data_IF_054398639809
#
_entry.id   IF_054398639809
#
_cell.length_a   1.000
_cell.length_b   1.000
_cell.length_c   1.000
_cell.angle_alpha   90.00
_cell.angle_beta   90.00
_cell.angle_gamma   90.00
#
_symmetry.space_group_name_H-M   'P 1'
#
loop_
_entity.id
_entity.type
_entity.pdbx_description
1 polymer ?
#
# COMPACT_ATOMS: atom_id res chain seq x y z
N UNK A 1 5.33 -32.45 -22.06
CA UNK A 1 5.76 -31.94 -20.45
C UNK A 1 6.66 -30.83 -19.85
N UNK A 2 8.09 -31.27 -20.82
CA UNK A 2 9.14 -30.06 -20.42
C UNK A 2 8.71 -28.43 -20.35
N UNK A 3 7.80 -28.10 -21.55
CA UNK A 3 7.69 -26.71 -22.09
C UNK A 3 6.59 -26.50 -21.12
N UNK A 4 5.75 -26.92 -20.57
CA UNK A 4 4.60 -26.76 -19.77
C UNK A 4 5.02 -26.63 -18.46
N UNK A 5 6.17 -27.23 -18.10
CA UNK A 5 7.09 -27.18 -16.59
C UNK A 5 7.40 -25.63 -16.53
N UNK A 6 8.09 -25.80 -17.69
CA UNK A 6 8.97 -24.09 -17.70
C UNK A 6 8.11 -23.15 -17.88
N UNK A 7 7.31 -22.87 -18.57
CA UNK A 7 5.87 -21.97 -18.88
C UNK A 7 5.12 -21.81 -17.75
N UNK A 8 4.93 -22.74 -16.58
CA UNK A 8 4.32 -22.97 -15.43
C UNK A 8 5.41 -21.38 -14.53
N UNK A 9 6.83 -22.41 -14.42
CA UNK A 9 7.80 -21.69 -13.30
C UNK A 9 7.76 -20.25 -14.10
N UNK A 10 7.90 -19.60 -15.41
CA UNK A 10 8.14 -18.15 -15.88
C UNK A 10 6.72 -17.38 -15.12
N UNK A 11 5.55 -18.17 -15.38
CA UNK A 11 4.20 -17.62 -14.76
C UNK A 11 4.84 -17.02 -13.16
N UNK A 12 4.19 -18.25 -12.26
CA UNK A 12 4.61 -17.99 -10.98
C UNK A 12 5.81 -17.11 -10.96
N UNK A 13 6.92 -16.88 -11.45
CA UNK A 13 8.36 -15.52 -10.98
C UNK A 13 7.14 -14.84 -11.65
N UNK A 14 6.90 -14.28 -12.64
CA UNK A 14 6.28 -12.84 -12.82
C UNK A 14 4.90 -12.97 -12.36
N UNK A 15 4.10 -13.56 -11.37
CA UNK A 15 3.04 -13.00 -10.18
C UNK A 15 4.45 -12.58 -9.27
N UNK A 16 4.64 -13.64 -8.24
CA UNK A 16 5.78 -13.09 -7.34
C UNK A 16 5.99 -11.67 -7.48
N UNK A 17 7.00 -11.38 -8.77
CA UNK A 17 7.86 -10.46 -9.13
C UNK A 17 6.66 -9.00 -9.28
N UNK A 18 5.54 -8.89 -9.97
CA UNK A 18 4.01 -8.31 -9.52
C UNK A 18 3.60 -8.17 -8.44
N UNK A 19 3.54 -9.10 -7.60
CA UNK A 19 3.10 -9.05 -5.74
C UNK A 19 4.12 -8.23 -5.36
N UNK A 20 5.54 -8.80 -5.51
CA UNK A 20 6.58 -7.46 -4.55
C UNK A 20 6.59 -6.33 -4.75
N UNK A 21 6.03 -5.80 -6.08
CA UNK A 21 5.92 -4.45 -7.24
C UNK A 21 4.82 -4.07 -6.62
N UNK A 22 3.68 -4.33 -5.72
CA UNK A 22 2.75 -4.22 -5.59
C UNK A 22 2.37 -3.69 -3.81
N UNK A 23 3.13 -4.79 -3.34
CA UNK A 23 3.52 -4.38 -1.97
C UNK A 23 4.47 -3.34 -1.84
N UNK A 24 4.16 -2.36 -1.40
CA UNK A 24 5.32 -1.36 -0.53
C UNK A 24 5.97 -1.48 0.52
N UNK A 25 7.59 -1.08 0.57
CA UNK A 25 7.96 -1.35 1.61
C UNK A 25 9.38 -2.33 1.27
N UNK A 26 10.41 -2.56 2.23
CA UNK A 26 11.47 -3.40 1.53
C UNK A 26 11.08 -4.73 1.70
N UNK A 27 9.86 -5.59 2.50
CA UNK A 27 9.70 -6.80 2.54
C UNK A 27 8.85 -7.38 1.30
N UNK A 28 8.33 -6.52 0.27
CA UNK A 28 7.83 -6.68 -0.75
C UNK A 28 8.98 -6.98 -1.94
N UNK A 29 9.87 -6.26 -2.26
CA UNK A 29 10.92 -6.26 -2.57
C UNK A 29 12.22 -7.53 -2.32
N UNK A 30 12.37 -7.37 -1.58
CA UNK A 30 12.94 -8.74 -0.74
C UNK A 30 12.35 -10.05 -0.62
N UNK A 31 11.32 -9.96 -0.73
CA UNK A 31 10.24 -11.94 -0.79
C UNK A 31 10.44 -12.00 -2.13
N UNK A 32 10.43 -11.16 -2.85
CA UNK A 32 10.08 -11.18 -4.72
C UNK A 32 11.75 -11.65 -5.35
N UNK A 33 12.88 -11.29 -4.83
CA UNK A 33 14.27 -12.17 -5.24
C UNK A 33 14.33 -13.53 -5.13
N UNK A 34 13.45 -14.44 -4.66
CA UNK A 34 13.85 -15.78 -4.97
C UNK A 34 13.08 -15.90 -6.37
N UNK A 35 11.94 -15.61 -6.61
CA UNK A 35 11.43 -15.34 -8.12
C UNK A 35 12.24 -14.63 -9.26
N UNK A 36 13.02 -13.73 -8.85
CA UNK A 36 14.21 -13.16 -10.22
C UNK A 36 14.74 -13.52 -10.15
N UNK A 37 15.62 -14.48 -9.49
CA UNK A 37 16.68 -15.33 -9.42
C UNK A 37 16.45 -16.52 -10.30
N UNK A 38 15.13 -17.19 -10.02
CA UNK A 38 14.41 -18.40 -10.55
C UNK A 38 14.40 -18.19 -12.04
N UNK A 39 13.41 -17.06 -12.23
CA UNK A 39 12.98 -16.44 -13.58
C UNK A 39 14.81 -16.17 -14.06
N UNK A 40 15.61 -15.76 -14.01
CA UNK A 40 16.90 -15.68 -14.45
C UNK A 40 17.77 -17.27 -14.79
N UNK A 41 17.85 -17.55 -13.65
CA UNK A 41 18.28 -19.03 -14.02
C UNK A 41 17.36 -20.03 -15.16
N UNK A 42 16.47 -19.98 -15.06
CA UNK A 42 14.80 -20.85 -16.12
C UNK A 42 15.74 -20.03 -17.45
N UNK A 43 15.22 -18.95 -17.58
CA UNK A 43 15.85 -18.36 -18.93
C UNK A 43 17.24 -18.76 -19.21
N UNK A 44 18.14 -19.17 -18.51
CA UNK A 44 19.55 -19.44 -18.97
C UNK A 44 19.80 -20.51 -19.75
N UNK A 45 18.71 -21.38 -20.28
CA UNK A 45 18.38 -22.32 -21.33
C UNK A 45 17.54 -22.04 -22.81
N UNK A 46 17.29 -20.99 -22.65
CA UNK A 46 16.48 -20.18 -24.11
C UNK A 46 17.24 -19.67 -24.70
N UNK A 47 16.95 -19.51 -26.30
CA UNK A 47 17.53 -18.77 -26.89
C UNK A 47 17.65 -17.14 -26.51
N UNK A 48 19.01 -16.63 -26.94
CA UNK A 48 19.11 -15.32 -26.86
C UNK A 48 17.52 -14.29 -27.12
N UNK A 49 16.97 -14.66 -28.30
CA UNK A 49 15.64 -13.80 -28.74
C UNK A 49 14.77 -14.02 -27.47
N UNK A 50 13.91 -14.89 -26.91
CA UNK A 50 13.57 -15.51 -25.78
C UNK A 50 13.62 -14.97 -24.95
N UNK A 51 15.00 -14.43 -23.97
CA UNK A 51 15.39 -13.84 -22.58
C UNK A 51 15.28 -12.73 -22.74
N UNK A 52 15.67 -11.79 -24.22
CA UNK A 52 15.44 -10.64 -24.61
C UNK A 52 13.91 -10.16 -24.48
N UNK A 53 13.28 -11.31 -25.20
CA UNK A 53 11.85 -10.96 -24.78
C UNK A 53 11.27 -10.86 -24.06
N UNK A 54 11.33 -11.93 -22.60
CA UNK A 54 10.78 -12.19 -21.31
C UNK A 54 10.99 -11.23 -20.52
N UNK A 55 12.63 -10.51 -20.58
CA UNK A 55 12.44 -9.49 -19.85
C UNK A 55 12.30 -8.30 -19.89
N UNK A 56 11.60 -8.13 -21.13
CA UNK A 56 11.14 -6.69 -22.08
C UNK A 56 9.77 -6.67 -21.09
N UNK A 57 9.18 -7.90 -21.74
CA UNK A 57 7.50 -8.53 -20.97
C UNK A 57 7.41 -7.94 -19.87
N UNK A 58 8.54 -8.43 -18.71
CA UNK A 58 8.20 -8.40 -17.34
C UNK A 58 8.55 -6.48 -17.37
N UNK A 59 9.40 -6.57 -17.57
CA UNK A 59 9.46 -4.80 -17.77
C UNK A 59 8.53 -3.92 -17.77
N UNK A 60 7.86 -4.03 -18.78
CA UNK A 60 6.67 -3.23 -19.45
C UNK A 60 5.60 -3.71 -18.48
N UNK A 61 5.25 -4.78 -17.56
CA UNK A 61 4.23 -5.52 -16.73
C UNK A 61 4.29 -4.42 -15.94
N UNK A 62 5.82 -4.81 -15.09
CA UNK A 62 6.03 -4.63 -13.56
C UNK A 62 6.62 -2.88 -13.41
N UNK A 63 7.01 -2.49 -14.31
CA UNK A 63 7.34 -1.04 -14.52
C UNK A 63 5.84 0.24 -14.23
N UNK A 64 4.73 0.26 -14.53
CA UNK A 64 3.90 0.54 -14.31
C UNK A 64 3.38 0.74 -12.86
N UNK A 65 3.42 -0.56 -12.02
CA UNK A 65 3.06 -0.62 -10.64
C UNK A 65 3.94 0.17 -9.86
N UNK A 66 5.38 -0.33 -10.16
CA UNK A 66 6.81 0.17 -9.30
C UNK A 66 6.15 2.25 -9.56
N UNK A 67 6.62 2.33 -10.86
CA UNK A 67 6.64 3.84 -10.93
C UNK A 67 5.63 4.97 -10.24
N UNK A 68 6.42 5.61 -9.60
CA UNK A 68 5.59 6.40 -8.35
C UNK A 68 4.10 5.98 -7.82
N UNK A 69 4.60 4.80 -7.05
CA UNK A 69 3.88 3.68 -6.05
C UNK A 69 2.85 4.60 -5.40
N UNK A 70 3.33 5.42 -4.74
CA UNK A 70 2.24 6.54 -3.86
C UNK A 70 1.06 6.89 -4.75
N UNK A 71 1.77 7.35 -5.63
CA UNK A 71 0.49 8.16 -6.78
C UNK A 71 -0.09 7.39 -7.60
N UNK A 72 0.14 6.13 -7.73
CA UNK A 72 -0.33 5.00 -8.54
C UNK A 72 -1.60 4.74 -8.57
N UNK A 73 -2.39 5.09 -9.36
CA UNK A 73 -3.96 4.82 -9.47
C UNK A 73 -4.46 3.06 -9.65
N UNK A 74 -3.32 2.77 -10.62
CA UNK A 74 -3.58 1.00 -10.72
C UNK A 74 -3.41 0.61 -9.21
N UNK A 75 -2.66 1.33 -8.09
CA UNK A 75 -2.71 0.82 -6.81
C UNK A 75 -3.83 1.15 -6.13
N UNK A 76 -4.20 2.53 -6.18
CA UNK A 76 -4.80 3.39 -5.19
C UNK A 76 -5.61 4.11 -6.27
N UNK A 77 -6.68 3.67 -6.97
CA UNK A 77 -8.10 3.89 -7.54
C UNK A 77 -8.41 5.03 -7.38
N UNK A 78 -8.55 5.50 -5.38
CA UNK A 78 -8.91 6.86 -5.40
C UNK A 78 -8.41 7.58 -5.43
N UNK A 79 -6.97 7.92 -6.15
CA UNK A 79 -6.40 8.84 -6.01
C UNK A 79 -6.83 10.15 -7.14
N UNK A 80 -7.33 11.11 -6.71
CA UNK A 80 -8.21 12.63 -7.40
C UNK A 80 -9.76 12.78 -6.26
N UNK A 81 -9.81 11.43 -6.51
CA UNK A 81 -11.32 11.60 -5.40
C UNK A 81 -11.22 12.53 -3.98
N UNK A 82 -12.49 13.01 -3.93
CA UNK A 82 -12.90 14.01 -2.73
C UNK A 82 -13.18 13.15 -1.79
N UNK A 83 -12.75 13.53 -0.38
CA UNK A 83 -13.27 12.98 0.56
C UNK A 83 -14.50 14.20 1.18
N UNK A 84 -15.33 13.94 2.07
CA UNK A 84 -16.16 15.35 2.42
C UNK A 84 -16.11 15.18 3.84
N UNK A 85 -15.37 16.25 5.04
CA UNK A 85 -15.46 16.06 5.84
C UNK A 85 -16.05 16.71 7.07
N UNK A 86 -16.58 16.43 8.01
CA UNK A 86 -17.66 17.08 8.58
C UNK A 86 -16.78 18.05 9.37
N UNK A 87 -17.33 19.28 10.30
CA UNK A 87 -16.83 19.94 11.41
C UNK A 87 -16.14 19.39 12.12
N UNK A 88 -14.42 20.31 12.78
CA UNK A 88 -14.03 19.36 13.77
C UNK A 88 -12.76 19.15 13.71
N UNK A 89 -11.93 19.09 12.53
CA UNK A 89 -10.62 18.65 12.14
C UNK A 89 -9.62 20.27 12.50
N UNK A 90 -8.48 19.29 12.87
CA UNK A 90 -7.49 20.54 12.91
C UNK A 90 -6.12 19.67 12.28
N UNK A 91 -5.23 20.69 11.82
CA UNK A 91 -3.88 19.70 10.98
C UNK A 91 -2.88 21.01 11.76
N UNK A 92 -2.11 19.63 12.26
CA UNK A 92 -0.92 20.18 13.45
C UNK A 92 0.54 19.73 12.79
N UNK A 93 0.61 20.29 12.50
CA UNK A 93 2.36 20.05 11.85
C UNK A 93 2.74 19.78 13.54
N UNK A 94 3.97 18.89 13.42
CA UNK A 94 4.69 18.08 14.20
C UNK A 94 6.00 18.69 13.65
N UNK A 95 7.25 17.98 15.16
CA UNK A 95 8.12 17.79 14.36
C UNK A 95 8.79 16.19 14.02
N UNK A 96 9.97 16.63 12.45
CA UNK A 96 10.10 15.73 11.80
C UNK A 96 10.30 14.42 12.61
N UNK A 97 11.27 14.53 13.34
CA UNK A 97 12.05 13.83 14.51
C UNK A 97 10.90 12.94 15.45
N UNK A 98 9.67 13.27 15.58
CA UNK A 98 8.22 12.88 16.15
C UNK A 98 7.72 11.81 15.28
N UNK A 99 7.14 12.40 14.01
CA UNK A 99 6.55 11.72 13.42
C UNK A 99 7.04 10.87 12.50
N UNK A 100 8.17 11.52 12.16
CA UNK A 100 8.85 10.49 10.57
C UNK A 100 8.71 11.31 9.40
N UNK A 101 7.54 12.13 9.45
CA UNK A 101 7.43 12.31 7.89
C UNK A 101 7.28 14.45 8.00
N UNK A 102 7.37 14.90 7.01
CA UNK A 102 6.59 16.29 6.84
C UNK A 102 5.52 16.91 6.50
N UNK A 103 4.52 16.27 6.27
CA UNK A 103 3.25 16.70 6.22
C UNK A 103 2.49 17.28 7.80
N UNK A 104 1.32 17.87 7.87
CA UNK A 104 0.34 18.09 8.95
C UNK A 104 -0.31 17.05 9.07
N UNK A 105 -0.34 16.56 10.27
CA UNK A 105 -1.25 15.32 11.40
C UNK A 105 -2.76 15.66 10.80
N UNK A 106 -4.04 15.51 10.90
CA UNK A 106 -4.73 15.54 10.83
C UNK A 106 -6.13 15.14 12.03
N UNK A 107 -6.70 15.96 12.61
CA UNK A 107 -6.72 15.19 14.00
C UNK A 107 -7.97 15.56 13.96
N UNK A 108 -9.15 14.77 14.99
CA UNK A 108 -10.40 15.12 15.13
C UNK A 108 -9.87 16.39 16.12
N UNK A 109 -11.11 16.92 16.82
CA UNK A 109 -11.35 17.96 17.58
C UNK A 109 -11.58 17.24 19.26
N UNK A 110 -10.78 17.33 20.02
CA UNK A 110 -10.52 16.52 21.31
C UNK A 110 -9.95 15.27 21.44
N UNK A 111 -9.20 15.23 20.06
CA UNK A 111 -8.04 14.37 20.13
C UNK A 111 -7.07 14.71 20.90
N UNK A 112 -6.39 14.17 21.52
CA UNK A 112 -4.81 14.11 22.57
C UNK A 112 -3.87 14.65 21.51
N UNK A 113 -3.22 15.24 21.64
CA UNK A 113 -2.39 15.95 20.87
C UNK A 113 -0.56 16.40 21.99
N UNK A 114 -0.12 15.98 21.62
CA UNK A 114 1.51 16.25 22.05
C UNK A 114 2.16 17.42 22.03
N UNK A 115 1.51 18.19 23.01
CA UNK A 115 1.98 19.43 22.77
C UNK A 115 3.27 19.84 22.81
N UNK A 116 4.25 19.16 23.09
CA UNK A 116 5.92 19.35 22.94
C UNK A 116 6.42 19.24 21.71
N UNK A 117 5.62 18.55 20.63
CA UNK A 117 6.57 17.94 19.46
C UNK A 117 5.76 18.65 18.42
N UNK A 118 4.82 20.11 18.93
CA UNK A 118 3.58 20.80 18.07
C UNK A 118 4.90 21.93 17.22
N UNK A 119 4.82 22.13 16.55
CA UNK A 119 5.35 23.26 15.39
C UNK A 119 4.17 24.12 15.64
N UNK A 120 3.35 24.02 14.95
CA UNK A 120 1.73 24.86 14.77
C UNK A 120 0.82 23.59 14.19
N UNK A 121 -0.44 24.84 14.17
CA UNK A 121 -1.51 23.80 14.31
C UNK A 121 -2.61 24.99 13.83
N UNK A 122 -3.70 24.44 12.86
CA UNK A 122 -4.66 25.21 12.27
C UNK A 122 -6.24 24.61 12.46
N UNK A 123 -7.17 25.19 12.40
CA UNK A 123 -8.72 24.70 12.16
C UNK A 123 -8.84 24.20 10.55
N UNK A 124 -9.72 23.14 10.65
CA UNK A 124 -9.87 22.94 9.27
C UNK A 124 -11.18 23.64 9.14
N UNK A 125 -11.60 24.07 8.27
CA UNK A 125 -12.85 24.49 7.27
C UNK A 125 -14.10 23.55 7.92
N UNK A 126 -15.48 23.42 8.23
CA UNK A 126 -16.08 22.54 7.56
C UNK A 126 -16.92 22.19 6.71
N UNK A 127 -16.83 21.32 6.42
CA UNK A 127 -17.45 20.41 4.70
C UNK A 127 -16.76 21.06 3.70
N UNK A 128 -14.88 21.12 4.16
CA UNK A 128 -13.67 21.44 3.56
C UNK A 128 -13.68 19.59 2.63
N UNK A 129 -13.30 20.00 1.26
CA UNK A 129 -13.25 18.80 0.23
C UNK A 129 -11.96 18.49 0.35
N UNK A 130 -11.36 17.14 0.81
CA UNK A 130 -10.09 16.58 0.99
C UNK A 130 -10.33 15.85 0.23
N UNK A 131 -8.87 16.49 -1.15
CA UNK A 131 -8.79 15.64 -2.03
C UNK A 131 -7.48 14.54 -1.86
N UNK A 132 -7.97 12.59 -1.89
CA UNK A 132 -6.84 12.64 -1.90
C UNK A 132 -5.84 12.68 -3.00
N UNK A 133 -4.40 12.43 -2.93
CA UNK A 133 -3.27 12.97 -3.85
C UNK A 133 -2.11 12.14 -3.83
N UNK A 134 -1.92 10.96 -2.69
CA UNK A 134 -1.10 9.92 -2.77
C UNK A 134 -1.51 9.17 -1.09
N UNK A 135 -1.39 7.81 -1.42
CA UNK A 135 -1.13 6.94 -0.02
C UNK A 135 0.34 6.17 -0.17
N UNK A 136 0.90 6.74 1.02
CA UNK A 136 2.36 5.83 1.71
C UNK A 136 1.96 4.47 2.58
N UNK A 137 2.60 3.71 2.65
CA UNK A 137 2.53 2.69 3.32
C UNK A 137 3.41 2.42 4.50
N UNK A 138 3.57 2.16 5.92
CA UNK A 138 4.27 1.60 7.02
C UNK A 138 3.90 0.32 7.29
N UNK A 139 4.89 -0.28 7.87
CA UNK A 139 4.61 -1.55 8.52
C UNK A 139 5.18 -1.69 9.43
N UNK A 140 4.75 -1.07 10.85
CA UNK A 140 4.77 -1.29 12.18
C UNK A 140 4.29 -2.67 12.10
N UNK A 141 5.32 -3.13 13.01
CA UNK A 141 5.17 -4.83 13.97
C UNK A 141 4.60 -5.97 12.22
N UNK A 142 5.30 -5.91 11.54
CA UNK A 142 4.81 -6.85 10.05
C UNK A 142 3.61 -6.47 9.51
N UNK A 143 2.69 -5.42 10.19
CA UNK A 143 1.32 -4.92 9.79
C UNK A 143 1.65 -3.83 8.54
N UNK A 144 0.42 -4.10 7.41
CA UNK A 144 0.49 -2.76 6.69
C UNK A 144 -0.56 -1.69 7.13
N UNK A 145 0.16 -0.26 7.30
CA UNK A 145 -0.97 0.69 8.07
C UNK A 145 -0.59 1.75 7.02
N UNK A 146 -1.74 2.00 6.19
CA UNK A 146 -2.07 3.32 4.68
C UNK A 146 -1.95 4.31 5.42
N UNK A 147 -1.64 5.39 5.11
CA UNK A 147 -1.40 6.91 5.33
C UNK A 147 -2.02 7.55 4.45
N UNK A 148 -2.82 8.09 4.15
CA UNK A 148 -3.35 8.54 2.61
C UNK A 148 -3.10 9.65 3.27
N UNK A 149 -2.51 11.04 2.35
CA UNK A 149 -2.39 12.22 2.31
C UNK A 149 -3.73 12.99 1.19
N UNK A 150 -3.95 13.79 1.78
CA UNK A 150 -4.99 14.92 1.45
C UNK A 150 -4.19 15.94 1.20
N UNK A 151 -4.77 16.69 0.00
CA UNK A 151 -4.67 18.39 -0.10
C UNK A 151 -6.17 18.98 0.10
N UNK A 152 -5.72 20.02 1.14
CA UNK A 152 -6.76 20.88 1.70
C UNK A 152 -6.27 21.79 1.36
N UNK A 153 -7.31 22.62 0.90
CA UNK A 153 -6.92 24.12 0.46
C UNK A 153 -5.31 24.55 -0.24
N UNK A 154 -4.62 23.18 -1.12
CA UNK A 154 -3.57 23.61 -1.38
C UNK A 154 -2.44 23.37 -0.27
N UNK A 155 -2.32 22.77 0.64
CA UNK A 155 -2.01 21.94 1.81
C UNK A 155 -2.40 21.20 2.34
N UNK A 156 -1.07 19.58 2.06
CA UNK A 156 -0.80 18.32 2.67
C UNK A 156 -1.27 18.03 3.72
N UNK A 157 -1.51 17.09 4.53
CA UNK A 157 -1.80 16.71 5.38
C UNK A 157 -2.44 14.98 5.70
N UNK A 158 -2.26 14.51 6.56
CA UNK A 158 -2.08 13.09 6.57
C UNK A 158 -3.27 12.68 7.83
N UNK A 159 -3.20 11.27 7.59
CA UNK A 159 -3.32 10.74 9.26
C UNK A 159 -3.19 9.21 8.61
N UNK A 160 -3.00 8.38 9.79
CA UNK A 160 -2.93 6.89 9.77
C UNK A 160 -4.43 5.98 9.36
N UNK A 161 -4.26 5.05 9.01
CA UNK A 161 -5.59 3.95 8.52
C UNK A 161 -6.16 3.54 9.17
N UNK A 162 -5.73 4.03 10.88
CA UNK A 162 -6.77 3.99 11.52
C UNK A 162 -7.44 4.85 12.23
N UNK A 163 -6.84 5.68 12.34
CA UNK A 163 -7.71 7.28 12.58
C UNK A 163 -8.53 7.03 11.41
N UNK A 164 -8.24 6.68 10.59
CA UNK A 164 -9.19 7.08 8.58
C UNK A 164 -10.32 5.68 9.20
N UNK A 165 -10.09 4.59 9.90
CA UNK A 165 -11.34 4.29 10.08
C UNK A 165 -12.24 4.51 11.19
N UNK A 166 -11.92 5.08 12.16
CA UNK A 166 -12.28 5.43 13.40
C UNK A 166 -13.40 7.22 12.98
N UNK A 167 -12.43 7.55 11.31
CA UNK A 167 -13.10 8.83 11.19
C UNK A 167 -14.52 8.49 10.42
N UNK A 168 -14.42 7.58 9.54
CA UNK A 168 -15.70 6.57 8.95
C UNK A 168 -16.98 6.27 10.13
N UNK A 169 -15.94 5.57 10.92
CA UNK A 169 -17.20 4.47 11.64
C UNK A 169 -17.91 5.62 12.58
N UNK A 170 -17.24 7.20 12.87
CA UNK A 170 -17.60 8.43 13.48
C UNK A 170 -18.36 8.82 12.20
N UNK A 171 -18.33 8.68 10.86
CA UNK A 171 -19.03 9.13 9.76
C UNK A 171 -18.55 10.96 9.82
N UNK A 172 -17.29 11.59 10.42
CA UNK A 172 -16.61 12.72 10.30
C UNK A 172 -15.65 12.89 9.00
N UNK A 173 -15.44 11.72 8.15
CA UNK A 173 -14.88 11.88 7.04
C UNK A 173 -15.57 10.94 6.20
N UNK A 174 -16.02 11.42 5.14
CA UNK A 174 -17.14 10.39 4.10
C UNK A 174 -16.59 9.87 2.77
N UNK A 175 -16.39 9.16 2.39
CA UNK A 175 -16.36 8.82 0.65
C UNK A 175 -17.01 8.43 0.06
N UNK A 176 -17.95 8.49 -0.86
CA UNK A 176 -19.03 7.44 -1.99
C UNK A 176 -18.81 6.10 -2.04
N UNK A 177 -17.64 5.41 -1.74
CA UNK A 177 -17.34 4.02 -2.41
C UNK A 177 -16.91 3.27 -1.43
N UNK A 178 -15.80 4.07 -0.31
CA UNK A 178 -15.35 3.06 0.49
C UNK A 178 -15.62 3.51 1.89
N UNK A 179 -15.32 2.63 2.66
CA UNK A 179 -15.27 3.33 3.97
C UNK A 179 -14.40 2.35 5.01
N UNK A 180 -13.15 2.00 4.64
CA UNK A 180 -12.16 1.85 5.59
C UNK A 180 -10.94 1.80 4.67
N UNK A 181 -9.66 2.09 5.63
CA UNK A 181 -8.34 2.33 5.23
C UNK A 181 -7.94 1.19 4.25
N UNK A 182 -8.25 0.04 4.40
CA UNK A 182 -7.83 -1.06 3.42
C UNK A 182 -8.09 -0.91 1.85
N UNK A 183 -10.01 -0.93 1.82
CA UNK A 183 -10.29 0.10 0.10
C UNK A 183 -9.35 0.87 -0.27
N UNK A 184 -8.91 1.42 0.37
CA UNK A 184 -7.72 2.77 -0.30
C UNK A 184 -6.93 1.97 -1.60
N UNK A 185 -6.52 0.24 -1.27
CA UNK A 185 -6.01 -0.23 -2.42
C UNK A 185 -7.19 -1.28 -3.15
N UNK A 186 -6.40 -1.00 -4.47
CA UNK A 186 -7.40 -1.90 -4.77
C UNK A 186 -7.08 -3.94 -5.02
N UNK A 187 -8.75 -4.00 -4.93
CA UNK A 187 -9.16 -5.51 -4.42
C UNK A 187 -7.92 -6.73 -5.04
N UNK A 188 -7.76 -6.17 -6.35
CA UNK A 188 -7.17 -7.17 -7.44
C UNK A 188 -5.25 -7.11 -6.54
N UNK A 189 -4.74 -5.82 -6.32
CA UNK A 189 -3.52 -5.04 -6.02
C UNK A 189 -3.54 -6.19 -4.55
N UNK A 190 -4.10 -6.04 -3.68
CA UNK A 190 -4.19 -6.20 -2.29
C UNK A 190 -3.99 -7.98 -2.39
N UNK A 191 -5.19 -8.66 -3.15
CA UNK A 191 -4.97 -9.66 -3.60
C UNK A 191 -3.46 -10.15 -4.10
N UNK A 192 -2.91 -9.67 -4.75
CA UNK A 192 -1.73 -9.76 -5.76
C UNK A 192 -0.64 -9.76 -4.27
N UNK A 193 -0.66 -8.46 -3.23
CA UNK A 193 0.38 -8.18 -2.32
C UNK A 193 0.40 -9.33 -1.34
N UNK A 194 -0.46 -9.87 -1.14
CA UNK A 194 -0.64 -11.15 0.10
C UNK A 194 0.10 -12.21 -0.67
N UNK A 195 0.43 -12.62 -1.93
CA UNK A 195 1.56 -13.24 -2.41
C UNK A 195 2.50 -13.41 -1.33
N UNK A 196 3.25 -12.21 -0.95
CA UNK A 196 4.19 -11.78 -0.41
C UNK A 196 4.10 -12.80 1.01
N UNK A 197 2.97 -12.69 1.81
CA UNK A 197 2.98 -13.76 2.61
C UNK A 197 3.76 -15.09 2.22
N UNK A 198 3.78 -15.92 1.34
CA UNK A 198 4.00 -17.00 0.92
C UNK A 198 5.47 -18.09 1.87
N UNK A 199 6.06 -16.76 3.00
CA UNK A 199 7.07 -17.51 3.67
C UNK A 199 6.46 -18.12 4.87
N UNK A 200 5.19 -17.48 5.34
CA UNK A 200 4.11 -17.50 6.94
C UNK A 200 2.96 -18.90 5.93
N UNK A 201 2.80 -19.31 4.73
CA UNK A 201 1.77 -19.92 4.15
C UNK A 201 2.10 -21.12 4.81
N UNK A 202 3.37 -21.91 4.89
CA UNK A 202 3.51 -23.31 5.02
C UNK A 202 3.12 -23.38 6.96
N UNK A 203 3.21 -22.65 8.06
CA UNK A 203 3.37 -22.60 9.09
C UNK A 203 1.62 -22.13 9.68
N UNK A 204 1.06 -21.00 8.43
CA UNK A 204 -0.34 -21.19 8.41
C UNK A 204 -1.17 -22.87 8.28
N UNK A 205 -0.98 -23.17 7.05
CA UNK A 205 -1.47 -24.51 6.95
C UNK A 205 -1.28 -25.80 7.96
N UNK A 206 0.21 -25.15 8.83
CA UNK A 206 0.41 -26.36 10.07
C UNK A 206 -0.46 -26.20 10.94
N UNK A 207 -0.53 -24.82 11.42
CA UNK A 207 -1.70 -24.52 12.62
C UNK A 207 -3.05 -24.52 12.34
N UNK A 208 -3.32 -24.46 11.21
CA UNK A 208 -5.06 -24.75 10.77
C UNK A 208 -5.26 -26.08 10.63
N UNK A 209 -4.42 -27.06 10.00
CA UNK A 209 -4.36 -28.48 10.65
C UNK A 209 -4.47 -29.18 11.76
N UNK A 210 -3.47 -28.43 12.57
CA UNK A 210 -3.41 -28.76 14.17
C UNK A 210 -5.05 -28.47 14.72
N UNK A 211 -5.59 -27.33 14.20
CA UNK A 211 -6.90 -26.88 14.85
C UNK A 211 -8.10 -27.81 14.63
N UNK A 212 -7.36 -28.62 13.09
CA UNK A 212 -8.83 -29.70 13.53
C UNK A 212 -8.55 -31.24 13.89
N UNK A 213 -7.77 -31.28 14.42
CA UNK A 213 -7.25 -32.34 15.57
C UNK A 213 -6.88 -31.67 16.62
N UNK A 214 -7.78 -30.65 16.93
CA UNK A 214 -7.59 -30.72 18.54
C UNK A 214 -9.36 -30.21 19.22
#
# INVERSE_FOLDING_TARGET
MQKIKLFLVLIICVLFIASGAVNQGFSGFFMSLPFMITLIYTLKGCSFKVKVSSIVVVAILITPLVWKHEENKIIYPWIGDEFVADCGWKAVKYEQSYTGYNYETLIPKGAKVDEQYVISQRLISCDASWKLIRVFVHHPDLGTLYYPVFSITNVEATMSGYELNDAFEAKTLNHSQINYSYELQSEWTNNLSSLMMWPTIPILLLNGVMAIFV
#
